data_IF_739489702025
#
_entry.id   IF_739489702025
#
_cell.length_a   1.000
_cell.length_b   1.000
_cell.length_c   1.000
_cell.angle_alpha   90.00
_cell.angle_beta   90.00
_cell.angle_gamma   90.00
#
_symmetry.space_group_name_H-M   'P 1'
#
loop_
_entity.id
_entity.type
_entity.pdbx_description
1 polymer ?
#
# COMPACT_ATOMS: atom_id res chain seq x y z
N UNK A 1 -20.13 -20.56 -0.49
CA UNK A 1 -18.80 -19.26 -0.29
C UNK A 1 -18.49 -19.82 1.14
N UNK A 2 -17.20 -19.91 1.39
CA UNK A 2 -16.47 -20.36 2.88
C UNK A 2 -16.92 -19.27 3.42
N UNK A 3 -17.75 -19.02 5.14
CA UNK A 3 -17.90 -18.05 5.79
C UNK A 3 -16.56 -17.64 6.19
N UNK A 4 -15.86 -16.40 5.71
CA UNK A 4 -14.65 -15.75 6.34
C UNK A 4 -14.74 -15.35 7.80
N UNK A 5 -13.90 -16.46 8.30
CA UNK A 5 -13.74 -15.61 9.70
C UNK A 5 -13.24 -14.37 10.09
N UNK A 6 -14.02 -13.43 11.65
CA UNK A 6 -13.14 -12.20 12.04
C UNK A 6 -11.35 -12.77 11.97
N UNK A 7 -11.45 -13.92 12.73
CA UNK A 7 -10.04 -13.97 12.63
C UNK A 7 -9.13 -13.39 11.47
N UNK A 8 -9.90 -14.17 10.52
CA UNK A 8 -9.05 -14.23 9.07
C UNK A 8 -9.10 -12.86 8.45
N UNK A 9 -9.86 -11.94 8.86
CA UNK A 9 -9.78 -10.48 8.77
C UNK A 9 -9.19 -9.74 9.18
N UNK A 10 -8.96 -10.20 10.78
CA UNK A 10 -8.19 -9.34 11.47
C UNK A 10 -6.43 -10.01 10.95
N UNK A 11 -6.56 -11.61 10.57
CA UNK A 11 -5.20 -11.45 9.92
C UNK A 11 -4.76 -11.12 9.02
N UNK A 12 -5.34 -10.49 7.93
CA UNK A 12 -5.45 -9.69 6.74
C UNK A 12 -4.98 -8.25 7.05
N UNK A 13 -5.83 -7.95 8.25
CA UNK A 13 -5.92 -6.20 8.06
C UNK A 13 -4.53 -6.30 8.74
N UNK A 14 -4.17 -6.90 9.59
CA UNK A 14 -2.60 -6.87 10.45
C UNK A 14 -1.16 -7.21 9.54
N UNK A 15 -2.05 -7.74 8.40
CA UNK A 15 -0.52 -8.00 6.95
C UNK A 15 -0.66 -6.96 6.37
N UNK A 16 -1.89 -6.39 5.95
CA UNK A 16 -2.05 -4.66 4.93
C UNK A 16 -1.23 -3.88 5.64
N UNK A 17 -1.61 -3.57 7.28
CA UNK A 17 -0.96 -2.43 7.81
C UNK A 17 0.94 -2.88 8.44
N UNK A 18 0.86 -3.69 8.73
CA UNK A 18 2.36 -4.19 8.94
C UNK A 18 3.38 -4.32 8.17
N UNK A 19 2.74 -5.09 7.14
CA UNK A 19 3.70 -5.54 5.90
C UNK A 19 3.09 -4.74 4.17
N UNK A 20 2.25 -4.71 3.64
CA UNK A 20 1.99 -4.25 2.59
C UNK A 20 2.46 -2.73 2.44
N UNK A 21 1.40 -1.65 4.06
CA UNK A 21 1.95 -0.04 3.71
C UNK A 21 3.48 0.08 4.09
N UNK A 22 4.03 -0.28 4.65
CA UNK A 22 5.36 -0.19 5.35
C UNK A 22 6.25 -0.49 4.00
N UNK A 23 6.24 -1.46 2.89
CA UNK A 23 6.93 -1.73 1.82
C UNK A 23 6.51 -0.55 1.04
N UNK A 24 5.09 -0.33 0.78
CA UNK A 24 4.71 0.94 0.33
C UNK A 24 5.54 2.29 0.38
N UNK A 25 5.53 2.09 1.48
CA UNK A 25 5.80 3.70 2.06
C UNK A 25 7.58 3.66 2.00
N UNK A 26 7.93 2.76 1.74
CA UNK A 26 9.76 2.60 1.38
C UNK A 26 9.80 2.72 -0.16
N UNK A 27 8.83 1.67 -0.83
CA UNK A 27 9.04 2.33 -2.36
C UNK A 27 8.61 3.94 -2.35
N UNK A 28 7.82 4.55 -2.04
CA UNK A 28 7.97 6.24 -1.89
C UNK A 28 9.13 7.15 -1.59
N UNK A 29 9.73 6.34 -0.35
CA UNK A 29 11.32 6.87 -0.20
C UNK A 29 11.79 6.30 -0.88
N UNK A 30 11.86 5.20 -1.67
CA UNK A 30 13.08 4.97 -2.22
C UNK A 30 12.63 6.26 -4.11
N UNK A 31 11.32 6.47 -3.98
CA UNK A 31 10.92 7.09 -5.49
C UNK A 31 11.54 8.94 -5.28
N UNK A 32 11.14 9.29 -3.87
CA UNK A 32 11.56 10.43 -3.62
C UNK A 32 13.20 10.75 -3.38
N UNK A 33 14.33 9.33 -3.55
CA UNK A 33 15.20 10.00 -3.41
C UNK A 33 15.62 9.60 -4.97
N UNK A 34 15.47 8.68 -5.74
CA UNK A 34 15.50 8.33 -7.54
C UNK A 34 15.03 10.28 -8.30
N UNK A 35 13.93 10.33 -7.18
CA UNK A 35 13.23 12.16 -8.20
C UNK A 35 14.26 13.08 -7.67
N UNK A 36 14.89 13.35 -6.84
CA UNK A 36 15.55 14.52 -6.03
C UNK A 36 17.39 14.16 -6.76
N UNK A 37 17.89 12.57 -7.04
CA UNK A 37 19.21 12.60 -7.91
C UNK A 37 19.26 13.21 -9.09
N UNK A 38 20.52 14.09 -9.13
CA UNK A 38 20.70 15.30 -9.97
C UNK A 38 21.57 13.95 -11.25
N UNK A 39 21.83 12.91 -10.87
CA UNK A 39 22.61 12.10 -12.13
C UNK A 39 21.32 11.53 -12.76
N UNK A 40 20.10 11.41 -12.60
CA UNK A 40 19.38 11.10 -13.18
C UNK A 40 18.38 12.31 -14.45
N UNK A 41 18.09 11.55 -15.63
CA UNK A 41 17.44 12.49 -16.77
C UNK A 41 16.32 13.10 -15.91
N UNK A 42 15.79 14.22 -16.77
CA UNK A 42 14.83 14.63 -15.43
C UNK A 42 13.57 13.98 -16.06
N UNK A 43 13.09 13.32 -17.12
CA UNK A 43 12.70 11.82 -17.37
C UNK A 43 12.03 10.88 -16.39
N UNK A 44 13.17 10.35 -15.71
CA UNK A 44 13.80 9.25 -14.71
C UNK A 44 13.10 10.40 -13.37
N UNK A 45 13.60 11.26 -13.43
CA UNK A 45 12.85 12.26 -11.83
C UNK A 45 11.75 12.64 -11.80
N UNK A 46 11.11 12.61 -13.41
CA UNK A 46 9.42 13.02 -13.39
C UNK A 46 8.49 11.46 -12.96
N UNK A 47 9.07 10.64 -14.14
CA UNK A 47 8.45 9.45 -13.47
C UNK A 47 8.74 9.07 -11.98
N UNK A 48 10.13 8.87 -11.31
CA UNK A 48 10.39 8.66 -10.23
C UNK A 48 9.36 9.13 -8.95
N UNK A 49 8.88 10.63 -9.22
CA UNK A 49 8.37 10.91 -8.38
C UNK A 49 7.06 10.68 -8.53
N UNK A 50 6.36 10.47 -9.93
CA UNK A 50 4.62 10.02 -9.87
C UNK A 50 4.90 8.55 -9.23
N UNK A 51 5.93 7.31 -9.33
CA UNK A 51 5.87 6.36 -8.98
C UNK A 51 6.12 6.23 -7.20
N UNK A 52 6.37 7.46 -6.77
CA UNK A 52 6.37 7.56 -5.14
C UNK A 52 4.71 7.92 -4.51
N UNK A 53 4.46 9.19 -5.79
CA UNK A 53 3.18 9.15 -5.49
C UNK A 53 2.17 8.09 -5.50
N UNK A 54 2.26 7.10 -6.09
CA UNK A 54 1.34 6.19 -6.21
C UNK A 54 1.20 5.12 -5.42
N UNK A 55 2.74 4.67 -4.66
CA UNK A 55 3.24 4.05 -3.67
C UNK A 55 2.63 4.81 -2.27
N UNK A 56 2.38 6.07 -2.17
CA UNK A 56 1.64 6.87 -0.99
C UNK A 56 0.65 6.20 -1.37
N UNK A 57 -0.25 6.54 -2.24
CA UNK A 57 -1.63 6.14 -2.24
C UNK A 57 -1.62 4.62 -1.78
N UNK A 58 -1.10 3.86 -2.60
CA UNK A 58 -0.95 2.10 -2.19
C UNK A 58 -1.06 2.46 -0.37
N UNK A 59 0.23 2.64 -0.06
CA UNK A 59 0.04 3.24 1.57
C UNK A 59 -0.98 3.40 2.04
N UNK A 60 -1.98 4.11 1.78
CA UNK A 60 -3.12 4.87 2.68
C UNK A 60 -3.73 3.55 2.00
N UNK A 61 -4.52 3.56 1.32
CA UNK A 61 -4.96 2.34 0.31
C UNK A 61 -5.23 0.95 1.04
N UNK A 62 -4.02 0.31 1.71
CA UNK A 62 -3.84 -0.63 2.87
C UNK A 62 -3.85 -0.43 4.24
N UNK A 63 -4.22 0.53 4.38
CA UNK A 63 -4.55 1.38 5.80
C UNK A 63 -6.12 1.27 6.06
N UNK A 64 -6.24 1.69 4.82
CA UNK A 64 -8.17 1.73 5.29
C UNK A 64 -8.90 0.87 4.63
N UNK A 65 -8.42 -0.16 4.19
CA UNK A 65 -8.19 -1.62 3.51
C UNK A 65 -8.47 -2.30 5.29
N UNK A 66 -7.30 -2.32 5.61
CA UNK A 66 -7.18 -3.13 7.38
C UNK A 66 -7.86 -2.48 8.11
N UNK A 67 -8.59 -1.12 8.17
CA UNK A 67 -9.47 -0.51 9.11
C UNK A 67 -11.03 -0.84 9.22
N UNK A 68 -10.99 -1.46 7.40
CA UNK A 68 -12.74 -1.60 7.23
C UNK A 68 -12.57 -3.21 7.62
N UNK A 69 -11.44 -4.20 7.24
CA UNK A 69 -11.62 -5.46 7.63
C UNK A 69 -11.54 -5.63 9.37
N UNK A 70 -10.62 -4.90 9.86
CA UNK A 70 -11.62 -4.75 11.62
C UNK A 70 -12.70 -4.07 12.00
N UNK A 71 -12.81 -3.62 11.18
CA UNK A 71 -14.59 -3.29 11.52
C UNK A 71 -15.63 -4.42 11.33
N UNK A 72 -14.99 -5.61 10.53
CA UNK A 72 -15.54 -6.52 10.16
C UNK A 72 -16.46 -6.35 8.57
N UNK A 73 -15.88 -5.68 8.12
CA UNK A 73 -16.51 -4.95 6.51
C UNK A 73 -15.18 -5.23 5.58
N UNK A 74 -15.91 -5.63 4.54
CA UNK A 74 -15.04 -6.41 3.28
C UNK A 74 -15.08 -5.77 2.46
N UNK A 75 -13.77 -4.93 2.58
CA UNK A 75 -13.31 -3.42 0.56
C UNK A 75 -13.73 -4.26 -0.20
N UNK A 76 -14.81 -3.55 -0.94
CA UNK A 76 -15.09 -3.50 -2.50
C UNK A 76 -13.90 -4.12 -3.25
N UNK A 77 -13.68 -5.25 -3.66
CA UNK A 77 -12.51 -5.79 -4.92
C UNK A 77 -11.73 -6.56 -3.91
N UNK A 78 -11.96 -6.52 -2.85
CA UNK A 78 -11.35 -7.18 -1.65
C UNK A 78 -11.18 -9.21 -2.08
N UNK A 79 -9.88 -9.42 -2.57
CA UNK A 79 -10.11 -11.10 -2.41
C UNK A 79 -9.22 -11.56 -1.53
N UNK A 80 -9.67 -12.52 -0.60
CA UNK A 80 -8.76 -13.24 0.50
C UNK A 80 -8.27 -14.87 -0.29
N UNK A 81 -6.88 -14.83 -0.79
CA UNK A 81 -6.33 -15.43 -1.18
C UNK A 81 -5.86 -16.76 -0.51
#
# INVERSE_FOLDING_TARGET
MARITRARMNQEADYLENVAAPRSDRAAVSGDQAAADPDNSPNIQACAARAAESARGHAREYREMAAELRAGEIPEGFRFD
#
